data_IF_267508255272
#
_entry.id   IF_267508255272
#
_cell.length_a   1.000
_cell.length_b   1.000
_cell.length_c   1.000
_cell.angle_alpha   90.00
_cell.angle_beta   90.00
_cell.angle_gamma   90.00
#
_symmetry.space_group_name_H-M   'P 1'
#
loop_
_entity.id
_entity.type
_entity.pdbx_description
1 polymer ?
#
# COMPACT_ATOMS: atom_id res chain seq x y z
N UNK A 1 -7.15 -5.02 -21.60
CA UNK A 1 -7.05 -5.01 -21.27
C UNK A 1 -6.96 -5.14 -20.39
N UNK A 2 -6.82 -5.56 -19.59
CA UNK A 2 -6.92 -5.77 -19.11
C UNK A 2 -5.96 -5.62 -18.02
N UNK A 3 -4.52 -5.13 -18.21
CA UNK A 3 -3.91 -5.08 -17.52
C UNK A 3 -3.67 -4.34 -16.67
N UNK A 4 -4.68 -3.80 -16.59
CA UNK A 4 -4.81 -2.52 -15.72
C UNK A 4 -5.07 -2.80 -14.38
N UNK A 5 -5.99 -3.52 -14.53
CA UNK A 5 -6.30 -4.07 -13.28
C UNK A 5 -5.29 -4.69 -12.01
N UNK A 6 -4.01 -4.94 -12.81
CA UNK A 6 -2.91 -5.67 -11.81
C UNK A 6 -2.84 -4.05 -10.97
N UNK A 7 -2.84 -2.57 -11.46
CA UNK A 7 -2.60 -2.01 -11.15
C UNK A 7 -3.31 -0.89 -10.21
N UNK A 8 -4.96 -1.83 -9.74
CA UNK A 8 -6.04 -1.63 -9.19
C UNK A 8 -4.95 -1.37 -7.44
N UNK A 9 -4.18 -2.71 -7.57
CA UNK A 9 -3.98 -3.01 -6.05
C UNK A 9 -2.56 -3.36 -5.67
N UNK A 10 -1.79 -2.98 -4.66
CA UNK A 10 -0.59 -3.41 -4.43
C UNK A 10 -0.62 -4.03 -3.30
N UNK A 11 0.41 -4.66 -3.41
CA UNK A 11 0.95 -5.73 -2.25
C UNK A 11 1.50 -5.16 -1.47
N UNK A 12 2.08 -5.56 -0.31
CA UNK A 12 2.91 -4.47 0.71
C UNK A 12 4.32 -4.88 0.61
N UNK A 13 4.32 -5.77 -0.52
CA UNK A 13 6.10 -5.82 -1.12
C UNK A 13 6.03 -4.97 -1.73
N UNK A 14 4.89 -4.36 -2.68
CA UNK A 14 5.16 -3.63 -4.02
C UNK A 14 5.21 -2.44 -3.17
N UNK A 15 4.56 -1.81 -2.57
CA UNK A 15 5.24 -1.19 -1.58
C UNK A 15 5.98 -0.71 -0.83
N UNK A 16 6.98 -1.40 -0.42
CA UNK A 16 7.75 -1.27 -0.10
C UNK A 16 9.37 -1.24 -1.04
N UNK A 17 8.58 -2.04 -2.04
CA UNK A 17 9.76 -1.67 -3.10
C UNK A 17 9.71 -0.15 -3.91
N UNK A 18 8.32 0.19 -4.27
CA UNK A 18 7.96 1.50 -4.41
C UNK A 18 8.68 2.66 -3.25
N UNK A 19 8.85 2.44 -2.33
CA UNK A 19 8.85 3.46 -1.11
C UNK A 19 10.51 3.24 -0.60
N UNK A 20 11.44 2.55 -1.09
CA UNK A 20 12.42 1.96 -0.76
C UNK A 20 12.56 1.49 0.45
N UNK A 21 11.65 1.56 1.29
CA UNK A 21 11.51 0.88 2.45
C UNK A 21 11.54 -0.36 2.77
N UNK A 22 11.77 -1.04 4.45
CA UNK A 22 11.76 -2.40 4.42
C UNK A 22 10.23 -2.69 4.18
N UNK A 23 9.67 -3.61 3.90
CA UNK A 23 8.54 -4.69 4.27
C UNK A 23 7.55 -4.27 5.63
N UNK A 24 8.46 -4.60 6.61
CA UNK A 24 8.14 -4.40 8.12
C UNK A 24 7.56 -3.32 8.48
N UNK A 25 8.15 -2.13 7.49
CA UNK A 25 7.67 -0.64 7.81
C UNK A 25 6.41 -0.28 7.06
N UNK A 26 6.01 -1.25 5.99
CA UNK A 26 4.71 -1.18 5.71
C UNK A 26 3.54 -1.87 6.30
N UNK A 27 3.86 -3.17 7.02
CA UNK A 27 2.97 -3.47 8.06
C UNK A 27 3.07 -2.52 9.35
N UNK A 28 3.79 -1.96 9.79
CA UNK A 28 3.69 -1.31 10.80
C UNK A 28 2.75 -0.38 10.88
N UNK A 29 3.01 0.47 9.46
CA UNK A 29 1.59 1.44 8.49
C UNK A 29 0.00 0.93 8.64
N UNK A 30 0.34 -0.35 8.19
CA UNK A 30 -1.13 -0.80 7.82
C UNK A 30 -1.42 -0.96 9.95
N UNK A 31 -0.85 -1.63 10.67
CA UNK A 31 -1.46 -2.10 11.64
C UNK A 31 -1.41 -0.37 12.45
N UNK A 32 -1.12 0.28 12.28
CA UNK A 32 -1.15 1.73 12.99
C UNK A 32 -1.95 2.83 12.49
N UNK A 33 -3.21 2.10 11.14
CA UNK A 33 -4.20 2.28 10.68
C UNK A 33 -3.77 3.60 9.85
N UNK A 34 -2.86 3.71 9.72
CA UNK A 34 -2.11 4.96 8.48
C UNK A 34 -2.12 4.70 7.09
N UNK A 35 -2.30 3.51 6.66
CA UNK A 35 -2.15 2.81 5.50
C UNK A 35 -3.11 1.52 5.94
N UNK A 36 -4.36 2.63 4.93
CA UNK A 36 -5.36 1.08 4.99
C UNK A 36 -5.19 0.34 3.67
N UNK A 37 -5.36 -1.10 3.89
CA UNK A 37 -5.50 -1.85 3.46
C UNK A 37 -6.42 -3.20 3.59
N UNK A 38 -7.06 -4.11 2.67
CA UNK A 38 -7.43 -4.78 2.79
C UNK A 38 -6.59 -6.13 2.59
N UNK A 39 -6.95 -7.18 3.95
CA UNK A 39 -6.60 -8.75 3.98
C UNK A 39 -7.30 -9.56 3.10
N UNK A 40 -6.60 -10.26 2.07
CA UNK A 40 -7.20 -10.79 1.47
C UNK A 40 -6.66 -12.01 0.97
N UNK A 41 -6.81 -13.27 1.64
CA UNK A 41 -6.51 -14.17 1.94
C UNK A 41 -5.11 -14.27 3.05
N UNK A 42 -4.00 -14.42 2.81
CA UNK A 42 -3.01 -14.16 3.22
C UNK A 42 -2.00 -12.72 2.64
N UNK A 43 -2.70 -11.65 2.42
CA UNK A 43 -1.99 -10.94 1.75
C UNK A 43 -2.57 -9.69 1.80
N UNK A 44 -2.02 -8.30 1.98
CA UNK A 44 -2.55 -7.40 2.12
C UNK A 44 -2.71 -6.76 0.76
N UNK A 45 -3.71 -5.84 1.03
CA UNK A 45 -3.91 -5.77 -0.39
C UNK A 45 -4.08 -4.21 -0.69
N UNK A 46 -3.44 -3.49 -0.78
CA UNK A 46 -3.48 -1.99 -0.85
C UNK A 46 -3.92 -0.85 -2.28
N UNK A 47 -5.60 -0.40 -2.08
CA UNK A 47 -5.98 0.05 -3.47
C UNK A 47 -4.94 1.27 -3.66
N UNK A 48 -4.98 1.44 -5.26
CA UNK A 48 -4.73 2.40 -5.63
C UNK A 48 -4.77 3.83 -4.52
N UNK A 49 -5.72 4.04 -4.61
CA UNK A 49 -6.67 5.08 -3.79
C UNK A 49 -6.26 5.30 -2.56
N UNK A 50 -5.97 4.39 -1.40
CA UNK A 50 -5.51 4.30 -0.90
C UNK A 50 -4.14 4.41 -0.44
N UNK A 51 -3.31 3.81 -1.18
CA UNK A 51 -2.21 4.75 -1.37
C UNK A 51 -1.96 6.14 -1.85
N UNK A 52 -2.51 6.40 -2.78
CA UNK A 52 -2.44 8.07 -2.96
C UNK A 52 -2.67 8.72 -1.36
N UNK A 53 -3.73 8.57 -0.82
CA UNK A 53 -4.11 8.80 0.53
C UNK A 53 -3.39 9.10 1.65
N UNK A 54 -2.66 7.86 1.44
CA UNK A 54 -1.56 7.60 2.20
C UNK A 54 0.00 8.23 1.66
N UNK A 55 0.06 8.62 0.83
CA UNK A 55 1.07 9.29 0.07
C UNK A 55 0.83 11.10 0.44
N UNK A 56 -0.46 11.31 0.60
CA UNK A 56 -1.22 13.09 0.62
C UNK A 56 -1.00 12.85 2.23
N UNK A 57 -1.46 12.47 2.86
CA UNK A 57 -0.71 12.31 4.08
C UNK A 57 0.21 12.80 5.01
N UNK A 58 1.15 11.88 4.47
CA UNK A 58 2.69 12.06 4.83
C UNK A 58 3.40 13.22 4.19
N UNK A 59 2.74 13.97 2.88
CA UNK A 59 3.69 14.61 2.74
C UNK A 59 4.25 15.81 3.64
N UNK A 60 5.27 16.40 3.51
CA UNK A 60 5.93 16.86 3.95
C UNK A 60 5.79 18.56 3.05
N UNK A 61 5.44 19.43 3.91
CA UNK A 61 5.19 20.79 3.07
C UNK A 61 6.01 21.35 3.16
#
# INVERSE_FOLDING_TARGET
MTMASKKDFYTAQDLADKLSVNIMTIYRYIKAKRLAAHKIGKEFRISRADFDKFLERTKTK
#
